data_IF_141585270990
#
_entry.id   IF_141585270990
#
_cell.length_a   1.000
_cell.length_b   1.000
_cell.length_c   1.000
_cell.angle_alpha   90.00
_cell.angle_beta   90.00
_cell.angle_gamma   90.00
#
_symmetry.space_group_name_H-M   'P 1'
#
loop_
_entity.id
_entity.type
_entity.pdbx_description
1 polymer ?
#
# COMPACT_ATOMS: atom_id res chain seq x y z
N UNK A 1 -32.24 6.82 8.58
CA UNK A 1 -31.10 7.79 8.08
C UNK A 1 -31.58 8.36 6.53
N UNK A 2 -31.11 9.67 6.27
CA UNK A 2 -31.11 10.36 4.95
C UNK A 2 -29.90 10.41 4.47
N UNK A 3 -30.19 10.20 3.61
CA UNK A 3 -29.10 10.57 2.30
C UNK A 3 -28.76 11.78 2.48
N UNK A 4 -28.59 12.62 3.18
CA UNK A 4 -28.19 13.59 3.71
C UNK A 4 -27.47 13.71 4.76
N UNK A 5 -27.40 12.63 5.51
CA UNK A 5 -26.62 12.28 6.58
C UNK A 5 -25.48 11.50 5.77
N UNK A 6 -26.16 10.62 4.78
CA UNK A 6 -24.93 9.83 4.02
C UNK A 6 -23.81 11.13 3.42
N UNK A 7 -24.53 11.68 2.73
CA UNK A 7 -23.76 12.90 2.29
C UNK A 7 -22.66 13.10 2.79
N UNK A 8 -23.36 13.67 4.07
CA UNK A 8 -22.07 14.70 5.28
C UNK A 8 -21.01 14.05 5.33
N UNK A 9 -21.25 12.58 5.83
CA UNK A 9 -20.08 11.57 6.06
C UNK A 9 -19.84 11.10 5.06
N UNK A 10 -19.63 11.07 4.02
CA UNK A 10 -19.18 10.83 2.76
C UNK A 10 -17.71 12.01 2.43
N UNK A 11 -18.45 13.44 2.35
CA UNK A 11 -17.57 14.54 2.67
C UNK A 11 -16.96 14.59 3.84
N UNK A 12 -17.14 14.45 5.32
CA UNK A 12 -16.59 14.43 6.01
C UNK A 12 -15.13 13.50 6.21
N UNK A 13 -15.50 12.33 5.57
CA UNK A 13 -14.73 11.22 5.37
C UNK A 13 -13.13 11.67 4.61
N UNK A 14 -13.87 12.35 3.29
CA UNK A 14 -12.88 13.09 2.13
C UNK A 14 -12.01 14.24 2.77
N UNK A 15 -13.09 14.89 3.97
CA UNK A 15 -12.26 16.20 4.21
C UNK A 15 -11.18 15.44 5.40
N UNK A 16 -11.06 14.51 6.25
CA UNK A 16 -10.69 13.79 7.13
C UNK A 16 -9.70 13.54 6.39
N UNK A 17 -9.28 12.94 5.52
CA UNK A 17 -8.11 12.23 4.27
C UNK A 17 -7.43 13.36 3.84
N UNK A 18 -7.94 14.02 3.44
CA UNK A 18 -7.40 15.43 2.72
C UNK A 18 -6.81 15.98 4.10
N UNK A 19 -6.86 16.27 5.24
CA UNK A 19 -6.52 16.44 6.68
C UNK A 19 -5.52 15.48 7.19
N UNK A 20 -5.37 14.57 6.39
CA UNK A 20 -4.21 13.48 7.12
C UNK A 20 -5.14 12.86 8.18
N UNK A 21 -6.02 13.28 8.77
CA UNK A 21 -7.28 12.97 9.84
C UNK A 21 -7.21 11.56 10.33
N UNK A 22 -6.70 10.11 9.66
CA UNK A 22 -6.62 8.80 9.58
C UNK A 22 -7.11 8.13 10.76
N UNK A 23 -6.90 8.27 11.94
CA UNK A 23 -6.85 8.20 13.27
C UNK A 23 -8.19 7.49 13.81
N UNK A 24 -9.36 8.74 13.21
CA UNK A 24 -10.55 7.68 13.08
C UNK A 24 -11.22 6.72 12.35
N UNK A 25 -10.17 6.42 11.22
CA UNK A 25 -10.93 5.33 10.38
C UNK A 25 -11.35 4.19 10.47
N UNK A 26 -11.14 3.65 12.42
CA UNK A 26 -11.63 2.23 12.35
C UNK A 26 -13.28 2.78 13.02
N UNK A 27 -13.34 3.84 14.06
CA UNK A 27 -14.42 4.14 14.14
C UNK A 27 -15.67 4.68 13.13
N UNK A 28 -14.87 5.19 12.28
CA UNK A 28 -15.58 5.90 10.67
C UNK A 28 -16.51 4.53 9.90
N UNK A 29 -15.38 3.37 9.69
CA UNK A 29 -15.65 2.54 9.32
C UNK A 29 -17.09 2.00 10.18
N UNK A 30 -16.70 1.22 11.22
CA UNK A 30 -17.98 1.23 11.60
C UNK A 30 -19.24 1.78 11.72
N UNK A 31 -19.32 3.50 12.00
CA UNK A 31 -20.24 4.18 11.98
C UNK A 31 -20.97 4.24 10.72
N UNK A 32 -20.10 4.62 9.77
CA UNK A 32 -20.47 4.66 8.19
C UNK A 32 -20.81 3.24 7.61
N UNK A 33 -20.95 2.28 7.99
CA UNK A 33 -21.76 1.05 7.71
C UNK A 33 -22.78 0.81 8.24
N UNK A 34 -22.61 1.16 9.32
CA UNK A 34 -24.21 1.28 10.60
C UNK A 34 -24.98 2.19 9.67
N UNK A 35 -24.84 3.22 9.37
CA UNK A 35 -25.60 4.06 8.70
C UNK A 35 -26.25 3.56 7.77
N UNK A 36 -25.37 3.24 6.69
CA UNK A 36 -25.81 2.18 5.32
C UNK A 36 -26.53 1.51 5.79
N UNK A 37 -26.30 0.44 6.28
CA UNK A 37 -27.29 -0.55 6.91
C UNK A 37 -28.59 -0.27 7.29
N UNK A 38 -28.62 1.07 8.25
CA UNK A 38 -29.73 1.45 8.81
C UNK A 38 -30.45 2.13 7.94
N UNK A 39 -30.11 2.19 6.31
CA UNK A 39 -30.87 2.97 5.54
C UNK A 39 -31.50 1.85 4.42
N UNK A 40 -31.00 0.65 5.12
CA UNK A 40 -31.69 -0.61 3.80
C UNK A 40 -30.32 -1.01 3.30
N UNK A 41 -29.15 -0.86 3.28
CA UNK A 41 -28.37 -1.46 2.28
C UNK A 41 -27.60 -0.42 0.91
N UNK A 42 -26.24 -0.85 0.74
CA UNK A 42 -26.18 -0.15 -0.87
C UNK A 42 -26.82 0.18 -1.73
N UNK A 43 -28.15 -0.27 -1.87
CA UNK A 43 -29.47 -0.13 -2.61
C UNK A 43 -29.96 0.83 -2.59
N UNK A 44 -30.40 1.13 -1.19
CA UNK A 44 -31.17 2.23 -0.53
C UNK A 44 -30.51 3.50 -0.37
N UNK A 45 -29.53 3.53 -0.75
CA UNK A 45 -28.56 4.89 -0.67
C UNK A 45 -29.40 5.90 -2.03
N UNK A 46 -28.78 7.18 -1.93
CA UNK A 46 -29.95 7.92 -2.77
C UNK A 46 -31.63 7.76 -3.24
N UNK A 47 -32.02 6.96 -2.15
CA UNK A 47 -33.76 7.43 -2.73
C UNK A 47 -34.48 7.78 -1.89
N UNK A 48 -33.99 8.96 -1.90
CA UNK A 48 -34.65 10.13 -0.97
C UNK A 48 -34.46 11.37 -2.35
N UNK A 49 -33.79 11.42 -3.17
CA UNK A 49 -33.26 12.12 -4.31
C UNK A 49 -32.95 11.66 -5.50
N UNK A 50 -33.85 11.00 -6.63
CA UNK A 50 -33.41 10.29 -7.48
C UNK A 50 -32.24 10.90 -8.45
N UNK A 51 -32.39 12.14 -8.46
CA UNK A 51 -31.67 12.93 -9.35
C UNK A 51 -30.30 13.16 -8.68
N UNK A 52 -29.60 12.48 -8.08
CA UNK A 52 -28.01 12.83 -7.21
C UNK A 52 -27.80 10.63 -6.85
N UNK A 53 -28.76 10.12 -6.60
CA UNK A 53 -28.56 9.15 -6.03
C UNK A 53 -27.54 8.27 -7.08
N UNK A 54 -27.15 8.04 -7.98
CA UNK A 54 -26.03 7.40 -8.73
C UNK A 54 -24.40 8.24 -8.08
N UNK A 55 -24.46 8.96 -7.89
CA UNK A 55 -23.74 10.07 -7.50
C UNK A 55 -23.32 10.11 -6.24
N UNK A 56 -24.36 10.02 -5.12
CA UNK A 56 -24.53 9.57 -3.99
C UNK A 56 -23.51 8.10 -3.59
N UNK A 57 -24.50 7.64 -4.32
CA UNK A 57 -23.88 5.89 -4.15
C UNK A 57 -21.87 5.90 -4.43
N UNK A 58 -21.79 6.37 -5.57
CA UNK A 58 -20.02 6.81 -5.90
C UNK A 58 -19.57 6.64 -4.48
N UNK A 59 -19.84 8.28 -4.21
CA UNK A 59 -19.48 8.81 -3.24
C UNK A 59 -19.04 7.92 -2.55
N UNK A 60 -20.30 7.48 -1.85
CA UNK A 60 -20.40 6.30 -0.50
C UNK A 60 -19.37 5.26 -0.63
N UNK A 61 -19.52 4.79 -1.99
CA UNK A 61 -19.04 3.83 -2.21
C UNK A 61 -16.78 4.19 -2.15
N UNK A 62 -16.66 5.45 -2.79
CA UNK A 62 -15.08 6.04 -2.70
C UNK A 62 -14.87 5.93 -1.29
N UNK A 63 -15.66 6.81 -0.23
CA UNK A 63 -15.46 7.09 0.80
C UNK A 63 -14.98 5.84 1.81
N UNK A 64 -16.36 4.87 1.64
CA UNK A 64 -15.69 3.42 2.46
C UNK A 64 -14.57 3.01 2.02
N UNK A 65 -14.01 2.61 0.85
CA UNK A 65 -13.11 2.41 0.25
C UNK A 65 -11.63 3.00 0.86
N UNK A 66 -11.92 4.62 1.09
CA UNK A 66 -10.65 5.47 1.49
C UNK A 66 -10.71 4.93 3.10
N UNK A 67 -11.54 4.25 4.14
CA UNK A 67 -11.88 3.90 5.58
C UNK A 67 -11.21 2.31 5.53
N UNK A 68 -11.75 1.59 4.29
CA UNK A 68 -10.87 0.13 4.59
C UNK A 68 -9.69 0.44 4.14
N UNK A 69 -8.84 1.34 3.39
CA UNK A 69 -7.59 1.33 2.81
C UNK A 69 -6.83 1.95 3.88
N UNK A 70 -7.22 3.20 4.44
CA UNK A 70 -6.80 3.35 5.88
C UNK A 70 -6.79 2.48 7.24
N UNK A 71 -7.49 1.31 7.37
CA UNK A 71 -7.44 0.58 8.22
C UNK A 71 -6.38 -0.59 7.84
N UNK A 72 -5.80 -1.20 6.66
CA UNK A 72 -4.80 -1.83 6.12
C UNK A 72 -3.61 -1.02 6.39
N UNK A 73 -3.56 0.09 6.06
CA UNK A 73 -2.33 0.52 5.81
C UNK A 73 -1.88 1.19 7.11
N UNK A 74 -2.90 1.56 8.23
CA UNK A 74 -2.52 2.13 9.43
C UNK A 74 -1.45 1.32 9.98
N UNK A 75 0.21 1.81 10.93
CA UNK A 75 0.78 1.36 11.71
C UNK A 75 -0.15 0.78 13.08
N UNK A 76 -1.49 1.86 13.17
CA UNK A 76 -1.57 1.76 14.43
C UNK A 76 -0.91 0.29 15.67
N UNK A 77 -0.55 0.91 16.42
CA UNK A 77 0.23 0.25 17.35
C UNK A 77 -1.27 -1.48 18.40
N UNK A 78 -0.84 -2.38 17.10
CA UNK A 78 -1.46 -3.73 18.40
C UNK A 78 -0.93 -3.36 19.69
N UNK A 79 -1.95 -3.26 20.79
CA UNK A 79 -1.22 -3.27 22.44
C UNK A 79 -0.84 -4.99 21.95
N UNK A 80 -1.89 -5.58 21.56
CA UNK A 80 -1.30 -7.13 21.71
C UNK A 80 0.00 -7.90 21.25
N UNK A 81 1.05 -6.75 20.66
CA UNK A 81 2.11 -7.27 20.22
C UNK A 81 3.52 -7.57 21.47
N UNK A 82 2.04 -7.91 22.95
CA UNK A 82 3.15 -7.98 24.28
C UNK A 82 3.11 -9.23 24.07
N UNK A 83 3.68 -10.52 23.33
CA UNK A 83 3.66 -11.67 23.76
C UNK A 83 5.43 -11.76 23.68
N UNK A 84 5.99 -12.13 25.02
CA UNK A 84 6.54 -12.78 25.68
C UNK A 84 7.97 -12.64 24.46
N UNK A 85 9.00 -11.81 24.96
CA UNK A 85 10.39 -12.70 25.32
C UNK A 85 10.42 -13.20 26.70
N UNK A 86 10.80 -14.86 26.18
CA UNK A 86 11.25 -15.50 26.90
C UNK A 86 12.29 -16.48 26.37
N UNK A 87 13.45 -17.27 27.11
CA UNK A 87 14.49 -17.71 26.51
C UNK A 87 14.62 -19.22 26.43
N UNK A 88 15.78 -19.45 25.22
CA UNK A 88 16.27 -20.39 25.07
C UNK A 88 15.92 -21.89 26.35
N UNK A 89 15.47 -22.86 24.89
CA UNK A 89 15.61 -23.83 25.18
C UNK A 89 15.63 -24.67 23.89
N UNK A 90 15.98 -25.66 23.96
CA UNK A 90 16.55 -26.65 22.78
C UNK A 90 15.53 -27.15 21.24
N UNK A 91 15.91 -27.31 20.39
CA UNK A 91 15.52 -27.85 19.28
C UNK A 91 14.49 -29.38 19.67
N UNK A 92 12.79 -29.44 18.86
CA UNK A 92 12.07 -30.18 18.85
C UNK A 92 12.76 -30.99 17.20
N UNK A 93 12.28 -32.05 16.92
CA UNK A 93 12.63 -32.43 16.00
C UNK A 93 11.33 -32.58 14.32
N UNK A 94 11.69 -32.85 13.70
CA UNK A 94 11.10 -32.43 12.60
C UNK A 94 9.75 -33.23 12.35
N UNK A 95 8.37 -32.25 11.92
CA UNK A 95 7.61 -33.26 11.93
C UNK A 95 7.50 -33.93 10.56
N UNK A 96 6.53 -34.85 10.23
CA UNK A 96 7.17 -35.56 8.89
C UNK A 96 6.65 -34.84 7.76
N UNK A 97 6.97 -34.92 6.67
CA UNK A 97 7.23 -34.78 5.38
C UNK A 97 5.71 -34.85 4.70
N UNK A 98 4.64 -33.58 5.01
CA UNK A 98 3.42 -33.86 3.38
C UNK A 98 3.89 -33.44 2.44
N UNK A 99 4.88 -33.86 1.43
CA UNK A 99 4.41 -33.77 0.34
C UNK A 99 3.32 -33.51 -0.34
N UNK A 100 2.77 -32.84 -1.13
CA UNK A 100 1.44 -32.87 -2.25
C UNK A 100 0.42 -32.17 -1.59
N UNK A 101 0.34 -30.82 -1.58
CA UNK A 101 -0.77 -30.10 -1.59
C UNK A 101 0.01 -29.18 -2.67
N UNK A 102 0.07 -29.18 -4.16
CA UNK A 102 0.21 -28.87 -5.28
C UNK A 102 -0.58 -27.64 -5.30
N UNK A 103 0.09 -26.33 -5.06
CA UNK A 103 0.05 -24.97 -4.60
C UNK A 103 0.01 -24.66 -6.23
N UNK A 104 -1.37 -24.65 -7.06
CA UNK A 104 -1.49 -24.07 -8.34
C UNK A 104 -0.41 -22.96 -9.06
N UNK A 105 0.72 -23.38 -10.19
CA UNK A 105 1.86 -22.51 -10.46
C UNK A 105 1.68 -21.46 -9.22
N UNK A 106 2.78 -21.41 -8.26
CA UNK A 106 3.57 -20.11 -8.18
C UNK A 106 3.73 -19.06 -8.96
N UNK A 107 3.14 -17.88 -8.77
CA UNK A 107 2.81 -16.75 -10.24
C UNK A 107 4.33 -16.15 -9.91
N UNK A 108 5.07 -16.02 -10.95
CA UNK A 108 6.41 -15.95 -11.45
C UNK A 108 6.44 -14.34 -10.81
N UNK A 109 6.87 -14.57 -9.39
CA UNK A 109 6.63 -13.38 -8.36
C UNK A 109 8.31 -13.15 -8.41
N UNK A 110 8.67 -11.87 -8.39
CA UNK A 110 9.96 -11.17 -8.40
C UNK A 110 10.83 -11.68 -7.19
N UNK A 111 12.15 -11.65 -7.82
CA UNK A 111 13.23 -12.46 -7.33
C UNK A 111 13.36 -11.83 -5.70
N UNK A 112 13.46 -10.57 -5.77
CA UNK A 112 13.40 -9.87 -4.57
C UNK A 112 12.05 -10.16 -3.07
N UNK A 113 10.69 -10.52 -3.85
CA UNK A 113 9.77 -11.04 -3.11
C UNK A 113 9.78 -12.56 -2.75
N UNK A 114 10.50 -13.39 -3.87
CA UNK A 114 10.96 -14.40 -3.09
C UNK A 114 11.98 -14.68 -2.18
N UNK A 115 13.39 -13.55 -2.21
CA UNK A 115 14.36 -13.35 -1.06
C UNK A 115 13.54 -13.33 0.45
N UNK A 116 12.42 -12.44 -0.06
CA UNK A 116 11.76 -11.90 1.64
C UNK A 116 10.91 -13.36 1.80
N UNK A 117 10.06 -13.64 1.23
CA UNK A 117 9.77 -14.97 1.41
C UNK A 117 10.11 -16.21 1.87
N UNK A 118 11.20 -16.47 1.17
CA UNK A 118 12.50 -17.34 2.27
C UNK A 118 12.86 -17.27 3.66
N UNK A 119 12.98 -16.23 3.50
CA UNK A 119 13.69 -15.67 4.71
C UNK A 119 12.83 -15.14 5.98
N UNK A 120 11.53 -15.39 5.60
CA UNK A 120 10.09 -15.52 6.42
C UNK A 120 10.13 -13.88 7.38
N UNK A 121 10.25 -12.77 5.98
CA UNK A 121 10.31 -11.49 6.27
C UNK A 121 8.67 -11.14 5.68
N UNK A 122 8.11 -11.94 4.63
CA UNK A 122 7.01 -11.94 4.69
C UNK A 122 5.77 -13.61 4.54
N UNK A 123 4.60 -12.77 4.68
CA UNK A 123 3.89 -14.39 4.56
C UNK A 123 3.66 -15.31 3.74
N UNK A 124 3.59 -16.13 3.73
CA UNK A 124 2.43 -16.76 2.28
C UNK A 124 1.18 -16.13 2.24
N UNK A 125 0.80 -15.60 3.26
CA UNK A 125 -0.77 -14.59 2.85
C UNK A 125 -0.10 -13.29 1.92
N UNK A 126 0.84 -12.70 1.53
CA UNK A 126 1.33 -11.90 0.78
C UNK A 126 1.67 -12.20 -0.72
N UNK A 127 1.63 -14.09 -0.80
CA UNK A 127 1.10 -13.85 -2.13
C UNK A 127 -0.10 -14.21 -2.66
N UNK A 128 -1.22 -14.13 -2.52
CA UNK A 128 -2.63 -13.54 -3.33
C UNK A 128 -2.24 -12.02 -3.69
N UNK A 129 -1.95 -11.66 -2.67
CA UNK A 129 -1.77 -9.54 -2.75
C UNK A 129 -0.92 -9.52 -3.91
N UNK A 130 0.58 -9.99 -3.92
CA UNK A 130 1.36 -9.94 -5.01
C UNK A 130 0.82 -10.46 -6.67
N UNK A 131 -0.03 -11.70 -6.52
CA UNK A 131 -0.85 -12.45 -7.43
C UNK A 131 -1.55 -11.37 -8.16
N UNK A 132 -3.11 -11.15 -7.10
CA UNK A 132 -3.72 -10.14 -7.62
C UNK A 132 -2.76 -8.82 -8.00
N UNK A 133 -1.85 -8.26 -7.49
CA UNK A 133 -1.01 -7.03 -8.53
C UNK A 133 -0.27 -7.27 -9.64
N UNK A 134 0.40 -8.53 -10.06
CA UNK A 134 0.95 -8.85 -10.96
C UNK A 134 -0.04 -8.91 -12.01
N UNK A 135 -1.75 -10.10 -11.90
CA UNK A 135 -2.41 -10.02 -12.72
C UNK A 135 -2.89 -8.58 -13.41
N UNK A 136 -3.03 -7.97 -12.73
CA UNK A 136 -3.60 -6.25 -12.86
C UNK A 136 -2.31 -5.45 -13.82
N UNK A 137 -0.68 -5.46 -12.95
CA UNK A 137 0.22 -5.13 -13.49
C UNK A 137 0.05 -5.07 -15.15
N UNK A 138 0.14 -6.96 -15.40
CA UNK A 138 0.61 -7.50 -16.65
C UNK A 138 -0.59 -6.95 -17.59
N UNK A 139 -1.85 -6.78 -17.42
CA UNK A 139 -3.19 -6.72 -18.02
C UNK A 139 -3.20 -5.40 -18.32
N UNK A 140 -2.06 -4.13 -18.12
CA UNK A 140 -2.66 -3.14 -18.36
C UNK A 140 -1.12 -2.27 -18.61
N UNK A 141 0.09 -3.59 -18.61
CA UNK A 141 1.36 -3.26 -18.95
C UNK A 141 1.59 -2.11 -20.51
N UNK A 142 0.67 -2.68 -21.34
CA UNK A 142 0.53 -2.52 -23.01
C UNK A 142 -0.21 -1.42 -22.77
N UNK A 143 -0.95 -0.92 -21.94
CA UNK A 143 -1.67 0.31 -22.14
C UNK A 143 -1.37 1.70 -22.42
N UNK A 144 -0.93 2.63 -23.01
CA UNK A 144 -0.25 3.30 -23.33
C UNK A 144 -1.06 5.03 -22.66
N UNK A 145 -2.06 5.31 -22.61
CA UNK A 145 -3.09 5.97 -22.09
C UNK A 145 -3.60 5.37 -20.26
N UNK A 146 -3.02 6.17 -19.50
CA UNK A 146 -3.34 5.94 -18.10
C UNK A 146 -5.08 6.05 -17.62
N UNK A 147 -5.16 7.20 -18.52
CA UNK A 147 -6.95 7.46 -18.36
C UNK A 147 -7.49 5.66 -18.38
N UNK A 148 -7.46 4.94 -19.03
CA UNK A 148 -7.89 3.76 -19.38
C UNK A 148 -7.31 2.69 -18.80
N UNK A 149 -6.62 3.26 -17.73
CA UNK A 149 -5.84 1.86 -16.65
C UNK A 149 -6.52 2.24 -15.39
N UNK A 150 -7.73 1.07 -14.81
CA UNK A 150 -8.32 1.22 -13.97
C UNK A 150 -7.25 1.16 -12.52
N UNK A 151 -7.74 1.75 -12.16
CA UNK A 151 -6.80 1.62 -10.46
C UNK A 151 -7.00 0.37 -9.75
N UNK A 152 -5.80 -0.38 -9.03
CA UNK A 152 -5.46 -1.43 -8.29
C UNK A 152 -5.86 -0.78 -7.13
N UNK A 153 -7.23 -1.77 -6.69
CA UNK A 153 -7.65 -1.99 -5.08
C UNK A 153 -7.09 -3.09 -4.76
N UNK A 154 -7.08 -3.30 -3.42
CA UNK A 154 -7.34 -5.20 -2.71
C UNK A 154 -7.64 -4.96 -1.68
N UNK A 155 -8.36 -5.81 -0.80
CA UNK A 155 -8.38 -6.00 0.08
C UNK A 155 -7.65 -7.13 0.37
N UNK A 156 -6.80 -7.20 1.41
CA UNK A 156 -5.89 -8.50 2.06
C UNK A 156 -6.59 -8.95 2.43
N UNK A 157 -6.62 -10.19 2.81
CA UNK A 157 -7.73 -11.30 3.50
C UNK A 157 -7.28 -11.78 4.44
N UNK A 158 -6.08 -11.56 5.29
CA UNK A 158 -5.43 -11.58 6.21
C UNK A 158 -4.61 -10.53 7.05
N UNK A 159 -4.22 -10.19 8.01
CA UNK A 159 -3.63 -9.36 9.15
C UNK A 159 -2.17 -9.07 8.55
N UNK A 160 -2.00 -8.00 7.59
CA UNK A 160 -0.33 -7.93 7.32
C UNK A 160 0.64 -7.43 8.78
N UNK A 161 1.90 -8.31 7.97
CA UNK A 161 2.57 -7.18 9.51
C UNK A 161 3.01 -6.08 8.85
N UNK A 162 4.12 -5.12 9.79
CA UNK A 162 4.45 -3.93 9.48
C UNK A 162 5.23 -3.41 8.23
N UNK A 163 5.95 -4.86 7.76
CA UNK A 163 6.80 -4.81 6.76
C UNK A 163 5.99 -5.32 5.29
N UNK A 164 4.51 -6.17 5.41
CA UNK A 164 3.70 -6.03 4.61
C UNK A 164 3.15 -5.05 4.68
N UNK A 165 3.16 -4.44 5.11
CA UNK A 165 1.89 -3.18 4.86
C UNK A 165 2.74 -1.72 4.07
N UNK A 166 3.90 -2.11 4.29
CA UNK A 166 5.04 -1.12 3.72
C UNK A 166 5.06 -1.72 2.22
N UNK A 167 5.31 -3.34 1.82
CA UNK A 167 5.36 -3.65 0.63
C UNK A 167 3.57 -3.16 0.25
N UNK A 168 2.23 -3.39 0.49
CA UNK A 168 0.64 -3.46 -0.27
C UNK A 168 1.15 -1.67 -0.30
N UNK A 169 1.23 -0.80 0.88
CA UNK A 169 1.21 0.89 0.64
C UNK A 169 2.14 1.14 -0.78
N UNK A 170 3.33 0.34 -1.15
CA UNK A 170 4.16 0.68 -1.94
C UNK A 170 3.46 0.60 -3.78
N UNK A 171 2.77 -0.64 -3.62
CA UNK A 171 2.28 -1.47 -4.74
C UNK A 171 1.27 -0.48 -4.42
N UNK A 172 -0.10 -0.30 -4.10
CA UNK A 172 -0.81 1.28 -3.96
C UNK A 172 -0.46 2.45 -4.97
N UNK A 173 0.90 2.90 -4.28
CA UNK A 173 1.21 3.85 -5.24
C UNK A 173 1.65 4.07 -6.25
N UNK A 174 2.50 2.78 -6.66
CA UNK A 174 2.98 2.47 -8.26
C UNK A 174 1.48 2.40 -8.94
N UNK A 175 0.67 1.62 -8.41
CA UNK A 175 -0.97 1.60 -8.91
C UNK A 175 -0.85 3.31 -9.20
N UNK A 176 -1.11 3.88 -8.49
CA UNK A 176 -2.12 4.98 -8.19
C UNK A 176 -1.07 6.08 -9.42
N UNK A 177 0.12 6.01 -9.33
CA UNK A 177 1.16 6.69 -10.26
C UNK A 177 1.36 5.85 -11.81
N UNK A 178 0.88 4.73 -12.05
CA UNK A 178 0.73 4.14 -13.28
C UNK A 178 -0.67 5.30 -14.05
N UNK A 179 -1.39 5.34 -13.34
CA UNK A 179 -3.28 4.91 -13.67
C UNK A 179 -2.79 6.79 -13.56
N UNK A 180 -4.77 6.95 -13.69
CA UNK A 180 -5.04 8.23 -14.26
C UNK A 180 -4.95 8.91 -12.82
N UNK A 181 -4.69 8.58 -11.60
CA UNK A 181 -4.62 8.89 -10.50
C UNK A 181 -3.52 9.70 -10.45
N UNK A 182 -2.73 9.25 -10.80
CA UNK A 182 -1.21 9.73 -11.08
C UNK A 182 -1.02 11.26 -11.66
N UNK A 183 -2.09 11.31 -12.17
CA UNK A 183 -2.22 12.53 -13.56
C UNK A 183 -3.70 13.04 -12.55
N UNK A 184 -3.74 13.21 -11.62
CA UNK A 184 -5.13 13.78 -11.55
C UNK A 184 -4.67 14.75 -10.30
N UNK A 185 -5.28 16.35 -10.00
CA UNK A 185 -4.79 17.73 -9.72
C UNK A 185 -4.86 17.17 -8.25
N UNK A 186 -5.32 16.32 -7.46
CA UNK A 186 -5.59 15.70 -5.98
C UNK A 186 -4.83 14.62 -5.74
N UNK A 187 -3.80 14.30 -6.47
CA UNK A 187 -3.31 13.20 -6.37
C UNK A 187 -2.84 12.99 -5.31
N UNK A 188 -2.38 14.63 -4.33
CA UNK A 188 -1.27 15.00 -3.44
C UNK A 188 -2.46 13.78 -2.30
N UNK A 189 -3.95 13.53 -2.11
CA UNK A 189 -4.89 13.30 -1.08
C UNK A 189 -4.55 11.51 -1.46
N UNK A 190 -4.36 10.90 -2.27
CA UNK A 190 -4.93 9.43 -2.78
C UNK A 190 -2.98 8.84 -2.60
N UNK A 191 -2.46 9.93 -2.57
CA UNK A 191 -0.67 9.13 -2.22
C UNK A 191 -0.42 9.63 -1.43
N UNK A 192 -0.56 10.61 -0.16
CA UNK A 192 -0.34 10.97 0.93
C UNK A 192 1.08 10.59 1.19
N UNK A 193 1.72 11.23 0.62
CA UNK A 193 3.47 10.72 0.30
C UNK A 193 3.97 11.09 1.42
N UNK A 194 3.70 12.54 2.67
CA UNK A 194 4.18 12.54 3.87
C UNK A 194 3.91 11.80 4.35
N UNK A 195 2.86 11.13 4.92
CA UNK A 195 2.40 10.41 5.92
C UNK A 195 3.29 8.75 5.31
N UNK A 196 3.02 8.28 4.26
CA UNK A 196 3.50 7.36 3.78
C UNK A 196 5.30 7.03 4.17
N UNK A 197 5.78 7.98 3.69
CA UNK A 197 7.16 8.04 4.09
C UNK A 197 7.12 7.85 6.29
N UNK A 198 6.35 9.13 6.46
CA UNK A 198 6.42 8.68 8.04
C UNK A 198 6.13 7.50 8.70
N UNK A 199 5.57 6.53 7.80
CA UNK A 199 5.28 5.09 8.14
C UNK A 199 6.39 4.70 7.80
N UNK A 200 6.79 4.54 6.51
CA UNK A 200 8.51 3.57 6.37
C UNK A 200 9.66 3.87 7.87
N UNK A 201 9.65 5.15 8.23
CA UNK A 201 10.04 5.41 9.39
C UNK A 201 10.00 4.85 10.71
N UNK A 202 8.51 4.63 10.86
CA UNK A 202 8.03 3.65 11.87
C UNK A 202 7.94 2.69 12.32
N UNK A 203 8.59 1.67 11.01
CA UNK A 203 8.88 0.04 11.08
C UNK A 203 10.50 0.12 11.06
N UNK A 204 10.67 -0.09 12.62
CA UNK A 204 12.66 -0.43 13.12
C UNK A 204 13.33 -1.43 12.23
N UNK A 205 12.33 -2.42 11.91
CA UNK A 205 12.93 -3.40 10.85
C UNK A 205 13.45 -3.23 9.70
N UNK A 206 12.61 -2.23 8.95
CA UNK A 206 13.00 -2.34 7.95
C UNK A 206 14.83 -1.17 7.70
N UNK A 207 15.26 -0.83 8.49
CA UNK A 207 16.72 -0.18 8.93
C UNK A 207 17.48 -1.22 9.46
N UNK A 208 17.12 -2.24 10.33
CA UNK A 208 17.69 -2.59 11.15
C UNK A 208 18.20 -3.95 10.90
N UNK A 209 17.28 -4.73 9.59
CA UNK A 209 17.30 -6.28 9.24
C UNK A 209 18.29 -5.90 7.82
N UNK A 210 19.44 -6.94 7.79
CA UNK A 210 19.30 -6.68 6.16
C UNK A 210 19.29 -7.37 5.19
N UNK A 211 18.40 -8.36 5.40
CA UNK A 211 17.79 -8.85 4.57
C UNK A 211 16.70 -7.65 3.97
N UNK A 212 16.33 -6.76 4.42
CA UNK A 212 15.17 -5.67 3.94
C UNK A 212 15.97 -4.53 2.96
N UNK A 213 17.28 -4.71 3.22
CA UNK A 213 17.86 -3.58 2.48
C UNK A 213 17.05 -2.84 1.15
N UNK A 214 17.74 -4.00 0.11
CA UNK A 214 17.10 -3.99 -1.48
C UNK A 214 16.17 -3.61 -0.98
N UNK A 215 14.41 -4.62 -0.31
CA UNK A 215 13.30 -3.72 -0.45
C UNK A 215 13.02 -2.46 0.27
N UNK A 216 14.04 -2.15 0.97
CA UNK A 216 13.75 -0.58 1.60
C UNK A 216 14.23 0.75 0.55
N UNK A 217 15.20 -0.05 -0.33
CA UNK A 217 15.43 1.00 -1.87
C UNK A 217 14.10 1.11 -2.40
N UNK A 218 13.65 -0.37 -3.03
CA UNK A 218 12.25 -0.34 -3.68
C UNK A 218 11.04 0.55 -2.90
N UNK A 219 11.07 0.38 -1.46
CA UNK A 219 9.79 1.35 -0.69
C UNK A 219 10.21 2.33 -1.12
N UNK A 220 11.19 3.48 -0.72
CA UNK A 220 11.73 4.14 -1.03
C UNK A 220 11.72 5.12 -2.28
N UNK A 221 12.08 4.63 -2.91
CA UNK A 221 12.05 5.55 -4.89
C UNK A 221 10.15 4.58 -4.94
N UNK A 222 9.35 3.81 -4.75
CA UNK A 222 8.06 4.26 -5.30
C UNK A 222 7.60 4.86 -4.55
N UNK A 223 7.70 5.22 -2.95
CA UNK A 223 6.70 6.04 -1.95
C UNK A 223 7.35 7.69 -2.06
N UNK A 224 8.77 7.86 -2.05
CA UNK A 224 9.16 8.98 -1.81
C UNK A 224 9.14 9.89 -3.33
N UNK A 225 8.84 9.10 -4.72
CA UNK A 225 9.35 9.48 -5.90
C UNK A 225 7.69 9.74 -7.00
N UNK A 226 7.27 10.26 -6.58
CA UNK A 226 5.58 10.07 -7.27
C UNK A 226 6.07 10.40 -8.18
N UNK A 227 4.92 10.24 -9.48
CA UNK A 227 4.86 10.44 -10.98
C UNK A 227 5.13 11.98 -11.47
N UNK A 228 4.31 12.38 -10.46
CA UNK A 228 4.32 13.90 -10.00
C UNK A 228 5.09 14.43 -9.15
N UNK A 229 6.45 14.73 -9.69
CA UNK A 229 7.70 15.05 -9.13
C UNK A 229 7.27 16.28 -7.84
N UNK A 230 6.29 17.64 -7.84
CA UNK A 230 5.74 18.38 -6.14
C UNK A 230 5.17 17.56 -5.70
N UNK A 231 4.56 16.15 -5.49
CA UNK A 231 3.42 16.01 -4.52
C UNK A 231 4.15 15.76 -2.83
N UNK A 232 5.21 14.97 -3.29
CA UNK A 232 6.22 14.90 -1.89
C UNK A 232 7.02 16.21 -1.40
N UNK A 233 7.15 16.49 -0.13
CA UNK A 233 7.89 17.60 0.44
C UNK A 233 9.39 17.40 -0.13
N UNK A 234 10.11 18.24 -0.62
CA UNK A 234 11.95 17.98 -0.86
C UNK A 234 12.54 17.94 0.57
N UNK A 235 11.84 18.11 1.79
CA UNK A 235 12.49 18.05 3.22
C UNK A 235 12.17 16.23 3.69
N UNK A 236 11.13 15.75 2.81
CA UNK A 236 10.56 14.19 3.62
C UNK A 236 11.44 13.08 2.90
N UNK A 237 11.54 13.44 1.35
CA UNK A 237 12.09 13.10 0.72
C UNK A 237 13.74 12.65 1.16
N UNK A 238 14.53 14.33 1.41
CA UNK A 238 15.89 14.18 2.17
C UNK A 238 16.26 13.60 3.50
N UNK A 239 14.81 13.72 4.15
CA UNK A 239 14.99 12.86 5.36
C UNK A 239 14.89 11.35 5.39
N UNK A 240 14.70 10.52 4.21
CA UNK A 240 14.44 9.67 4.30
C UNK A 240 15.78 9.11 3.57
N UNK A 241 15.95 9.49 2.21
CA UNK A 241 17.22 9.16 1.33
C UNK A 241 18.92 9.39 2.65
N UNK A 242 18.49 10.23 3.80
CA UNK A 242 20.00 10.65 4.56
C UNK A 242 19.62 9.34 5.46
N UNK A 243 18.70 8.81 6.23
CA UNK A 243 18.38 7.79 6.48
C UNK A 243 18.78 6.53 5.83
N UNK A 244 18.31 6.21 4.63
CA UNK A 244 18.79 4.85 3.92
C UNK A 244 20.47 5.05 3.64
N UNK A 245 20.92 6.31 3.37
CA UNK A 245 22.13 6.19 3.15
C UNK A 245 23.54 5.49 4.95
N UNK A 246 22.43 5.72 5.40
CA UNK A 246 23.07 5.02 7.31
C UNK A 246 22.83 4.19 6.96
N UNK A 247 21.86 3.37 6.34
CA UNK A 247 21.97 2.07 6.68
C UNK A 247 22.23 1.19 5.18
N UNK A 248 22.94 1.72 4.10
CA UNK A 248 23.21 1.49 3.01
C UNK A 248 24.25 2.22 2.49
N UNK A 249 25.46 2.41 2.83
CA UNK A 249 26.19 3.63 2.78
C UNK A 249 26.57 3.14 1.77
N UNK A 250 26.83 2.09 0.70
CA UNK A 250 27.32 1.59 -0.30
C UNK A 250 26.17 2.18 -1.50
N UNK A 251 24.95 2.84 -0.96
CA UNK A 251 23.97 3.29 -1.99
C UNK A 251 24.67 4.80 -2.64
N UNK A 252 25.24 5.37 -1.95
CA UNK A 252 26.36 6.73 -2.49
C UNK A 252 27.18 6.49 -3.69
N UNK A 253 27.69 5.19 -3.93
CA UNK A 253 28.97 4.71 -5.11
C UNK A 253 27.58 3.81 -6.28
N UNK A 254 26.54 4.10 -6.01
CA UNK A 254 25.80 2.99 -7.64
C UNK A 254 25.56 3.82 -7.93
N UNK A 255 25.23 3.58 -9.24
CA UNK A 255 24.79 4.32 -10.38
C UNK A 255 23.74 3.80 -10.67
N UNK A 256 22.57 4.44 -11.41
CA UNK A 256 21.44 4.21 -11.74
C UNK A 256 20.88 2.98 -12.08
N UNK A 257 21.82 1.95 -12.55
CA UNK A 257 21.87 0.57 -12.99
C UNK A 257 21.88 -0.05 -11.80
N UNK A 258 22.24 0.30 -10.98
CA UNK A 258 22.78 -0.98 -9.69
C UNK A 258 20.49 -0.63 -8.58
N UNK A 259 20.33 0.88 -9.02
CA UNK A 259 19.22 1.05 -9.02
C UNK A 259 18.48 0.44 -9.18
N UNK A 260 18.60 0.13 -10.80
CA UNK A 260 17.40 -0.64 -11.61
C UNK A 260 17.34 -1.85 -11.63
N UNK A 261 18.65 -2.62 -11.01
CA UNK A 261 18.43 -3.65 -10.74
C UNK A 261 17.95 -4.26 -9.55
N UNK A 262 17.59 -3.20 -8.47
CA UNK A 262 16.95 -3.57 -7.14
C UNK A 262 15.60 -3.65 -7.61
N UNK A 263 14.83 -2.53 -8.48
CA UNK A 263 13.54 -2.31 -8.77
C UNK A 263 13.16 -3.00 -9.39
N UNK A 264 13.91 -3.80 -10.38
CA UNK A 264 13.21 -5.05 -11.35
C UNK A 264 13.41 -6.30 -10.51
N UNK A 265 14.42 -6.47 -9.31
CA UNK A 265 13.79 -7.49 -8.49
C UNK A 265 13.03 -7.31 -7.54
N UNK A 266 12.49 -6.23 -7.88
CA UNK A 266 10.51 -6.21 -7.04
C UNK A 266 9.88 -6.45 -8.21
N UNK A 267 9.21 -4.92 -8.25
CA UNK A 267 7.93 -4.77 -9.39
C UNK A 267 8.68 -2.97 -9.80
N UNK A 268 8.87 -3.10 -10.96
CA UNK A 268 9.78 -2.34 -11.82
C UNK A 268 8.76 -1.64 -13.36
N UNK A 269 8.04 -0.62 -13.39
CA UNK A 269 7.16 -0.09 -14.48
C UNK A 269 7.72 0.80 -15.48
N UNK A 270 8.40 0.32 -16.50
CA UNK A 270 9.17 1.17 -17.57
C UNK A 270 8.60 2.86 -17.66
N UNK A 271 7.42 2.50 -17.63
CA UNK A 271 6.12 4.39 -17.34
C UNK A 271 7.11 5.60 -16.25
N UNK A 272 7.84 4.93 -14.90
CA UNK A 272 8.46 5.12 -14.63
C UNK A 272 9.50 5.19 -14.28
N UNK A 273 10.78 4.67 -15.01
CA UNK A 273 11.56 4.67 -14.90
C UNK A 273 12.33 6.47 -15.22
N UNK A 274 11.84 6.98 -15.90
CA UNK A 274 13.06 8.52 -15.97
C UNK A 274 12.33 9.35 -14.76
N UNK A 275 11.47 9.14 -14.21
CA UNK A 275 11.23 9.88 -12.83
C UNK A 275 11.67 9.60 -11.92
N UNK A 276 12.27 8.03 -11.69
CA UNK A 276 13.11 7.61 -10.74
C UNK A 276 14.41 7.98 -10.91
N UNK A 277 15.00 7.91 -12.36
CA UNK A 277 16.68 8.20 -12.76
C UNK A 277 16.82 9.73 -12.16
N UNK A 278 15.66 10.40 -12.92
CA UNK A 278 16.09 11.54 -12.22
C UNK A 278 16.12 12.03 -10.87
N UNK A 279 15.91 11.42 -9.80
CA UNK A 279 15.54 11.84 -8.74
C UNK A 279 16.30 11.42 -7.93
N UNK A 280 16.84 9.78 -8.25
CA UNK A 280 18.57 9.01 -7.77
C UNK A 280 19.67 10.22 -8.23
#
# INVERSE_FOLDING_TARGET
VTDLLISALTLLITVDDYLANVAYSRAHTAGFEAVIRARGGEAAVGSSVPAISQDLRMAANVARSLLVLHLQTSLSSNPDSSQAESPSSSPPAPPPTLDTYTLPQRPDIPQGFTTLLTHHRITGASLALLASFHDWHDRYLLVDDPSHIPVWRHTAAHPLNPVEKCIFVALLCLADDVSHMGLHPAAVIFRQPKKRAEMLLAVPRLWTDAVLRDCVVWLWMVITTPRNRGLTPLRVQRGLWARIEEVRGDLRAWEWAEVERVLRGFVFDGRRAGVWEGTF
#
